data_IF_881995912026
#
_entry.id   IF_881995912026
#
_cell.length_a   1.000
_cell.length_b   1.000
_cell.length_c   1.000
_cell.angle_alpha   90.00
_cell.angle_beta   90.00
_cell.angle_gamma   90.00
#
_symmetry.space_group_name_H-M   'P 1'
#
loop_
_entity.id
_entity.type
_entity.pdbx_description
1 polymer ?
#
# COMPACT_ATOMS: atom_id res chain seq x y z
N UNK A 1 11.53 14.03 -6.05
CA UNK A 1 11.32 13.82 -4.54
C UNK A 1 12.47 13.35 -4.15
N UNK A 2 13.56 13.76 -3.20
CA UNK A 2 14.27 12.75 -3.02
C UNK A 2 13.77 10.93 -2.54
N UNK A 3 14.67 10.01 -2.86
CA UNK A 3 14.51 9.24 -2.38
C UNK A 3 14.39 8.06 -1.37
N UNK A 4 15.26 8.85 0.15
CA UNK A 4 14.93 8.23 0.95
C UNK A 4 13.98 9.27 1.80
N UNK A 5 13.57 10.53 1.65
CA UNK A 5 12.40 11.09 1.56
C UNK A 5 11.18 10.09 1.19
N UNK A 6 11.30 9.58 0.14
CA UNK A 6 9.82 9.12 -0.29
C UNK A 6 9.82 7.66 0.05
N UNK A 7 10.80 7.06 0.59
CA UNK A 7 10.87 5.95 1.35
C UNK A 7 10.57 6.07 3.18
N UNK A 8 10.56 7.35 3.67
CA UNK A 8 10.38 7.57 4.73
C UNK A 8 8.52 7.77 5.00
N UNK A 9 8.02 8.51 3.46
CA UNK A 9 6.92 8.88 3.56
C UNK A 9 6.19 7.27 3.16
N UNK A 10 6.50 6.72 2.39
CA UNK A 10 6.10 5.01 2.16
C UNK A 10 5.42 4.50 3.35
N UNK A 11 6.68 4.22 4.34
CA UNK A 11 6.77 3.51 5.49
C UNK A 11 5.82 4.35 6.55
N UNK A 12 5.54 5.91 6.47
CA UNK A 12 4.66 6.52 7.23
C UNK A 12 3.07 6.11 6.76
N UNK A 13 2.48 6.26 5.57
CA UNK A 13 1.53 6.28 5.58
C UNK A 13 0.78 4.36 5.44
N UNK A 14 2.03 3.49 5.18
CA UNK A 14 1.67 2.08 5.32
C UNK A 14 1.13 1.67 6.33
N UNK A 15 2.33 2.27 7.37
CA UNK A 15 1.57 2.66 8.99
C UNK A 15 0.48 2.72 9.69
N UNK A 16 0.34 4.03 8.90
CA UNK A 16 -1.21 4.39 8.90
C UNK A 16 -2.30 3.64 8.17
N UNK A 17 -2.20 2.95 7.44
CA UNK A 17 -3.24 2.06 7.23
C UNK A 17 -3.15 1.11 7.65
N UNK A 18 -2.27 0.69 8.00
CA UNK A 18 -1.95 -0.83 9.38
C UNK A 18 -2.50 -0.68 10.48
N UNK A 19 -2.18 0.51 11.23
CA UNK A 19 -2.75 1.14 12.62
C UNK A 19 -4.41 1.62 12.11
N UNK A 20 -4.68 1.97 11.43
CA UNK A 20 -6.56 2.13 11.00
C UNK A 20 -6.98 1.20 10.57
N UNK A 21 -6.64 -0.18 10.08
CA UNK A 21 -7.23 -1.00 9.35
C UNK A 21 -7.67 -0.80 8.12
N UNK A 22 -7.55 -0.36 7.66
CA UNK A 22 -7.74 0.41 6.10
C UNK A 22 -7.53 -0.77 5.51
N UNK A 23 -8.61 -0.97 4.69
CA UNK A 23 -8.52 -2.18 3.34
C UNK A 23 -7.48 -1.78 2.32
N UNK A 24 -6.78 -2.97 1.90
CA UNK A 24 -5.64 -2.76 0.97
C UNK A 24 -6.13 -3.30 -0.61
N UNK A 25 -7.10 -3.92 -0.21
CA UNK A 25 -7.16 -4.57 -1.73
C UNK A 25 -8.57 -3.74 -2.81
N UNK A 26 -9.27 -3.27 -1.80
CA UNK A 26 -10.36 -2.21 -2.54
C UNK A 26 -10.38 -0.79 -1.70
N UNK A 27 -9.29 0.14 -1.39
CA UNK A 27 -9.68 1.33 -1.15
C UNK A 27 -11.04 1.81 -1.60
N UNK A 28 -11.33 3.00 -1.21
CA UNK A 28 -12.37 3.78 -1.58
C UNK A 28 -11.66 4.82 -2.18
N UNK A 29 -12.25 5.64 -2.91
CA UNK A 29 -12.18 7.40 -3.04
C UNK A 29 -11.83 8.35 -2.32
N UNK A 30 -12.55 7.98 -0.67
CA UNK A 30 -12.61 8.10 0.29
C UNK A 30 -11.46 8.12 1.31
N UNK A 31 -11.33 7.22 1.13
CA UNK A 31 -9.82 6.44 1.84
C UNK A 31 -8.26 6.95 1.41
N UNK A 32 -7.94 7.11 -0.32
CA UNK A 32 -7.37 7.36 -1.16
C UNK A 32 -7.39 8.92 -0.97
N UNK A 33 -8.36 9.60 -0.65
CA UNK A 33 -8.49 11.30 -0.70
C UNK A 33 -7.97 11.58 0.68
N UNK A 34 -8.02 10.67 1.89
CA UNK A 34 -7.79 10.65 3.07
C UNK A 34 -6.10 10.35 3.45
N UNK A 35 -5.70 9.59 2.67
CA UNK A 35 -4.06 9.23 2.75
C UNK A 35 -3.42 9.86 1.69
N UNK A 36 -4.07 10.45 0.73
CA UNK A 36 -3.12 11.60 0.32
C UNK A 36 -3.03 12.90 0.94
N UNK A 37 -4.50 13.75 1.39
CA UNK A 37 -4.05 14.89 2.58
C UNK A 37 -3.29 14.38 3.64
N UNK A 38 -3.03 13.05 3.72
CA UNK A 38 -2.17 12.74 5.03
C UNK A 38 -0.43 12.63 4.69
N UNK A 39 -0.62 12.39 3.39
CA UNK A 39 0.85 12.66 2.41
C UNK A 39 1.29 14.17 1.89
N UNK A 40 0.13 14.62 2.38
CA UNK A 40 0.48 16.43 2.25
C UNK A 40 1.08 17.03 3.48
N UNK A 41 0.86 16.01 5.15
CA UNK A 41 0.71 16.88 6.21
C UNK A 41 2.11 16.52 6.39
N UNK A 42 2.61 15.37 5.55
CA UNK A 42 3.87 14.71 5.72
C UNK A 42 5.37 15.72 4.82
N UNK A 43 4.76 16.54 4.42
CA UNK A 43 5.70 17.43 2.94
C UNK A 43 5.51 17.05 2.19
N UNK A 44 4.83 15.85 1.26
CA UNK A 44 4.65 15.39 0.04
C UNK A 44 3.73 16.62 -0.96
N UNK A 45 4.23 16.82 -1.66
CA UNK A 45 3.52 17.89 -3.23
C UNK A 45 2.66 17.44 -3.33
N UNK A 46 0.96 18.00 -3.70
CA UNK A 46 0.08 17.55 -4.27
C UNK A 46 0.43 16.95 -5.51
N UNK A 47 1.10 17.07 -6.28
CA UNK A 47 1.09 16.04 -7.69
C UNK A 47 1.79 14.89 -7.75
N UNK A 48 2.43 14.47 -6.28
CA UNK A 48 2.91 13.37 -6.02
C UNK A 48 2.69 12.55 -4.96
N UNK A 49 1.00 12.83 -3.90
CA UNK A 49 0.50 12.42 -3.55
C UNK A 49 -0.48 11.16 -3.96
N UNK A 50 -0.78 11.28 -4.98
CA UNK A 50 -1.04 10.03 -5.53
C UNK A 50 -0.37 8.68 -5.81
N UNK A 51 1.05 9.05 -6.02
CA UNK A 51 2.07 7.93 -6.42
C UNK A 51 2.81 7.57 -5.80
N UNK A 52 3.07 8.47 -4.27
CA UNK A 52 3.30 7.71 -2.80
C UNK A 52 2.10 7.26 -2.12
N UNK A 53 0.90 7.08 -1.97
CA UNK A 53 -0.26 6.49 -1.62
C UNK A 53 -0.34 5.12 -2.61
N UNK A 54 -0.10 4.72 -3.56
CA UNK A 54 -0.37 3.87 -4.47
C UNK A 54 1.10 2.82 -3.96
N UNK A 55 2.35 3.55 -3.56
CA UNK A 55 3.26 2.47 -3.48
C UNK A 55 3.08 2.20 -2.11
N UNK A 56 2.48 2.93 -1.19
CA UNK A 56 2.15 2.70 0.18
C UNK A 56 1.71 1.03 0.10
N UNK A 57 0.38 1.30 -0.69
CA UNK A 57 -0.24 0.07 -0.95
C UNK A 57 0.49 -1.10 -1.59
N UNK A 58 1.55 -1.14 -2.57
CA UNK A 58 2.44 -1.99 -3.22
C UNK A 58 3.64 -2.42 -2.17
N UNK A 59 3.93 -1.78 -0.98
CA UNK A 59 5.19 -1.61 -0.27
C UNK A 59 4.15 -2.64 0.91
N UNK A 60 3.04 -2.87 0.86
CA UNK A 60 2.34 -3.54 2.03
C UNK A 60 1.63 -5.09 1.58
N UNK A 61 1.85 -4.56 0.40
CA UNK A 61 1.46 -6.20 -0.63
C UNK A 61 2.86 -6.81 -0.73
N UNK A 62 3.29 -6.31 -0.87
CA UNK A 62 5.14 -7.00 -0.81
C UNK A 62 5.35 -7.56 0.35
N UNK A 63 5.36 -7.08 1.78
CA UNK A 63 5.49 -7.21 2.81
C UNK A 63 4.85 -8.63 3.47
N UNK A 64 3.32 -8.42 2.95
CA UNK A 64 2.85 -9.21 2.93
C UNK A 64 3.15 -10.57 2.27
N UNK A 65 3.19 -10.28 0.76
CA UNK A 65 3.39 -11.43 0.05
C UNK A 65 5.09 -12.39 0.26
N UNK A 66 5.89 -11.55 1.28
CA UNK A 66 6.88 -12.51 1.61
C UNK A 66 6.45 -12.99 2.96
N UNK A 67 5.56 -13.15 3.61
CA UNK A 67 4.87 -14.29 4.74
C UNK A 67 4.03 -15.10 4.24
N UNK A 68 3.23 -15.29 3.09
CA UNK A 68 3.15 -16.16 2.42
C UNK A 68 4.02 -17.32 1.80
N UNK A 69 4.28 -18.85 2.74
CA UNK A 69 4.74 -19.42 2.27
C UNK A 69 4.17 -20.22 0.92
N UNK A 70 4.77 -20.31 0.22
CA UNK A 70 4.76 -20.54 -1.09
C UNK A 70 4.13 -22.18 -1.31
N UNK A 71 4.60 -23.02 -0.34
CA UNK A 71 3.86 -24.27 0.16
C UNK A 71 2.53 -24.40 0.97
N UNK A 72 2.00 -23.36 1.54
CA UNK A 72 0.39 -23.01 2.10
C UNK A 72 -0.71 -22.80 0.63
N UNK A 73 -0.25 -22.10 -0.57
CA UNK A 73 -1.25 -22.07 -1.29
C UNK A 73 -0.99 -22.48 -2.61
N UNK A 74 -0.39 -24.13 -2.57
CA UNK A 74 -0.24 -25.03 -3.45
C UNK A 74 -1.78 -25.46 -3.91
N UNK A 75 -2.52 -25.16 -3.30
CA UNK A 75 -3.95 -25.85 -4.02
C UNK A 75 -4.55 -25.10 -4.83
N UNK A 76 -4.61 -24.19 -5.23
CA UNK A 76 -5.49 -22.80 -5.79
C UNK A 76 -5.20 -22.91 -7.09
N UNK A 77 -3.90 -23.43 -7.68
CA UNK A 77 -3.36 -23.59 -9.06
C UNK A 77 -4.13 -24.81 -10.29
N UNK A 78 -5.23 -25.79 -9.61
CA UNK A 78 -5.07 -26.88 -10.16
C UNK A 78 -7.11 -27.16 -10.41
N UNK A 79 -7.87 -25.72 -10.24
CA UNK A 79 -9.36 -26.00 -10.68
C UNK A 79 -9.80 -24.89 -11.45
N UNK A 80 -9.40 -24.73 -13.11
CA UNK A 80 -9.83 -23.68 -13.55
C UNK A 80 -9.83 -24.38 -15.24
N UNK A 81 -9.60 -25.28 -15.51
CA UNK A 81 -9.85 -25.69 -17.16
C UNK A 81 -11.06 -26.40 -17.21
N UNK A 82 -12.30 -26.17 -17.32
CA UNK A 82 -13.78 -26.83 -17.41
C UNK A 82 -14.09 -25.83 -19.16
#
# INVERSE_FOLDING_TARGET
MDDNFRNQCIDKIALKITDEKISTDEPSSETLEYLQKFAITLGVDISNTEEVVNESFLYIAMKNAKDIDPLTKGDEFGAGFS
#
